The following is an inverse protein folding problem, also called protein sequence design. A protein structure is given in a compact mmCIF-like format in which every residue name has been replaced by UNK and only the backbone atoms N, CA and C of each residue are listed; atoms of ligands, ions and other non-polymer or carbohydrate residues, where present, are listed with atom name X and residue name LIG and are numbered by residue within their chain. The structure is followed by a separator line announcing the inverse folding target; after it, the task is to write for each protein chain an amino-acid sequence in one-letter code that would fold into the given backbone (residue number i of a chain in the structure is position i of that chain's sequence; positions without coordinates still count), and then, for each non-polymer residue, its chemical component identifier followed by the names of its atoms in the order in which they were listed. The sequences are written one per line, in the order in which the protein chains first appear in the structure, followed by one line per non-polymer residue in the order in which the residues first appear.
data_IF_757167632548
#
_entry.id   IF_757167632548
#
_cell.length_a   1.000
_cell.length_b   1.000
_cell.length_c   1.000
_cell.angle_alpha   90.00
_cell.angle_beta   90.00
_cell.angle_gamma   90.00
#
_symmetry.space_group_name_H-M   'P 1'
#
loop_
_entity.id
_entity.type
_entity.pdbx_description
1 polymer ?
#
# COMPACT_ATOMS: atom_id res chain seq x y z
N UNK A 1 41.68 54.38 -24.25
CA UNK A 1 40.86 54.38 -22.81
C UNK A 1 39.44 54.38 -23.50
N UNK A 2 38.41 53.29 -23.14
CA UNK A 2 37.30 53.23 -23.17
C UNK A 2 36.45 52.12 -23.05
N UNK A 3 36.55 51.47 -21.65
CA UNK A 3 35.83 49.91 -21.57
C UNK A 3 34.68 50.11 -21.61
N UNK A 4 34.17 49.13 -22.41
CA UNK A 4 32.76 48.37 -22.65
C UNK A 4 32.67 47.70 -21.80
N UNK A 5 31.85 47.98 -20.27
CA UNK A 5 31.21 47.04 -19.79
C UNK A 5 30.13 46.42 -20.00
N UNK A 6 29.60 45.42 -20.76
CA UNK A 6 28.19 44.66 -21.35
C UNK A 6 27.83 44.18 -19.57
N UNK A 7 27.10 44.86 -19.09
CA UNK A 7 25.88 44.08 -18.03
C UNK A 7 25.30 43.16 -18.46
N UNK A 8 25.03 41.65 -18.50
CA UNK A 8 24.20 41.20 -18.82
C UNK A 8 23.71 41.16 -17.52
N UNK A 9 22.31 41.17 -17.75
CA UNK A 9 21.41 41.11 -16.55
C UNK A 9 20.73 39.72 -16.72
N UNK A 10 21.00 39.15 -15.94
CA UNK A 10 20.58 37.51 -15.71
C UNK A 10 19.21 37.47 -15.26
N UNK A 11 18.16 37.65 -15.16
CA UNK A 11 16.98 37.70 -14.79
C UNK A 11 16.90 35.76 -14.06
N UNK A 12 16.91 35.67 -13.35
CA UNK A 12 16.69 34.41 -12.89
C UNK A 12 15.18 34.01 -12.60
N UNK A 13 14.62 33.35 -13.86
CA UNK A 13 13.73 32.67 -14.06
C UNK A 13 13.75 31.63 -12.55
N UNK A 14 12.82 32.23 -11.61
CA UNK A 14 12.49 31.04 -10.37
C UNK A 14 11.53 29.91 -10.74
N UNK A 15 12.34 28.99 -10.80
CA UNK A 15 11.34 28.13 -11.31
C UNK A 15 10.37 27.30 -10.00
N UNK A 16 9.18 27.35 -9.81
CA UNK A 16 8.40 27.10 -8.55
C UNK A 16 8.71 25.14 -8.27
N UNK A 17 9.47 24.68 -7.36
CA UNK A 17 9.23 23.66 -7.20
C UNK A 17 7.84 23.37 -6.62
N UNK A 18 7.44 22.02 -7.45
CA UNK A 18 6.02 21.91 -7.82
C UNK A 18 5.58 21.71 -6.04
N UNK A 19 4.67 22.17 -5.68
CA UNK A 19 4.49 22.38 -4.45
C UNK A 19 3.47 21.21 -4.31
N UNK A 20 3.68 20.46 -3.46
CA UNK A 20 2.88 19.04 -2.80
C UNK A 20 1.97 19.09 -2.40
N UNK A 21 1.02 18.91 -2.81
CA UNK A 21 -0.73 18.88 -1.94
C UNK A 21 -0.74 18.14 -1.16
N UNK A 22 -1.25 18.88 0.15
CA UNK A 22 -1.55 18.51 1.19
C UNK A 22 -3.28 17.74 0.91
N UNK A 23 -3.28 16.13 0.87
CA UNK A 23 -4.61 15.62 0.83
C UNK A 23 -5.48 15.68 2.04
N UNK A 24 -4.56 15.29 3.10
CA UNK A 24 -5.48 15.57 4.86
C UNK A 24 -4.23 15.97 5.83
N UNK A 25 -4.89 16.33 7.03
CA UNK A 25 -3.70 16.90 7.78
C UNK A 25 -4.58 15.95 9.00
N UNK A 26 -3.98 15.48 9.77
CA UNK A 26 -4.61 14.49 10.83
C UNK A 26 -4.11 15.56 12.31
N UNK A 27 -5.07 15.75 13.37
CA UNK A 27 -4.11 16.58 14.95
C UNK A 27 -3.97 15.08 15.37
N UNK A 28 -2.79 15.18 15.95
CA UNK A 28 -2.21 14.45 16.96
C UNK A 28 -1.72 15.16 18.11
N UNK A 29 -1.84 14.42 19.21
CA UNK A 29 -1.19 15.11 20.51
C UNK A 29 -0.30 15.66 20.11
N UNK A 30 0.68 15.45 19.59
CA UNK A 30 2.53 15.79 19.05
C UNK A 30 2.39 16.73 17.97
N UNK A 31 1.44 17.19 17.43
CA UNK A 31 1.52 17.96 16.46
C UNK A 31 0.42 17.97 15.55
N UNK A 32 0.42 18.58 14.90
CA UNK A 32 -0.24 18.51 12.96
C UNK A 32 0.46 17.21 11.87
N UNK A 33 -0.22 15.98 11.35
CA UNK A 33 0.41 15.88 10.27
C UNK A 33 0.11 16.09 9.39
N UNK A 34 0.54 16.78 8.18
CA UNK A 34 0.36 16.52 6.55
C UNK A 34 0.44 15.42 6.41
N UNK A 35 -0.41 14.76 5.41
CA UNK A 35 -0.62 13.87 4.68
C UNK A 35 -0.46 14.31 3.17
N UNK A 36 0.07 13.46 1.82
CA UNK A 36 0.57 14.02 0.90
C UNK A 36 -0.38 13.22 -0.05
N UNK A 37 -0.14 13.89 -1.77
CA UNK A 37 -1.11 13.06 -2.99
C UNK A 37 -0.16 11.91 -3.00
N UNK A 38 1.34 11.98 -2.87
CA UNK A 38 2.35 10.72 -2.98
C UNK A 38 2.84 9.50 -1.85
N UNK A 39 1.29 9.75 -0.99
CA UNK A 39 1.65 8.93 0.06
C UNK A 39 3.44 9.06 1.18
N UNK A 40 3.30 10.48 1.28
CA UNK A 40 3.96 10.63 2.24
C UNK A 40 3.63 11.58 2.97
N UNK A 41 4.30 11.66 4.36
CA UNK A 41 3.71 12.69 5.08
C UNK A 41 4.92 13.36 5.61
N UNK A 42 4.42 14.47 6.38
CA UNK A 42 5.49 15.02 7.49
C UNK A 42 4.59 15.87 8.77
N UNK A 43 5.23 16.17 9.67
CA UNK A 43 4.90 16.86 10.81
C UNK A 43 4.69 18.45 9.88
N UNK A 44 3.82 19.33 10.66
CA UNK A 44 3.86 20.53 9.81
C UNK A 44 4.77 21.39 10.87
N UNK A 45 5.21 20.81 12.24
CA UNK A 45 6.60 20.95 12.50
C UNK A 45 6.60 19.85 13.84
N UNK A 46 7.63 19.02 13.62
CA UNK A 46 8.37 18.06 14.40
C UNK A 46 9.28 18.15 14.28
N UNK A 47 10.52 19.08 15.07
CA UNK A 47 12.19 18.35 15.18
C UNK A 47 12.26 17.61 15.73
N UNK A 48 11.36 16.78 16.70
CA UNK A 48 11.28 15.78 18.12
C UNK A 48 10.45 14.53 18.04
N UNK A 49 9.91 14.10 16.79
CA UNK A 49 9.28 13.07 16.34
C UNK A 49 10.12 11.88 16.95
N UNK A 50 9.77 10.93 17.72
CA UNK A 50 9.95 9.96 17.99
C UNK A 50 9.36 8.58 17.62
N UNK A 51 8.48 8.76 16.22
CA UNK A 51 8.49 7.43 15.56
C UNK A 51 6.57 6.90 16.35
N UNK A 52 6.39 7.99 17.17
CA UNK A 52 5.15 7.10 17.83
C UNK A 52 3.92 8.45 17.72
N UNK A 53 3.54 7.58 16.56
CA UNK A 53 1.77 8.56 16.41
C UNK A 53 0.88 8.37 17.72
N UNK A 54 0.57 6.93 18.70
CA UNK A 54 -0.45 7.11 19.18
C UNK A 54 -0.07 6.36 20.43
N UNK A 55 0.95 7.25 21.87
CA UNK A 55 1.12 6.28 22.84
C UNK A 55 0.24 5.20 23.26
N UNK A 56 -0.94 5.76 23.44
CA UNK A 56 -2.19 4.57 24.32
C UNK A 56 -1.81 2.86 23.06
N UNK A 57 -1.86 3.23 21.77
CA UNK A 57 -2.04 2.07 21.14
C UNK A 57 -0.30 1.37 21.23
N UNK A 58 0.41 1.86 21.38
CA UNK A 58 2.01 2.11 21.60
C UNK A 58 2.01 1.11 22.68
N UNK A 59 1.84 1.92 23.49
CA UNK A 59 2.17 1.39 25.24
C UNK A 59 1.75 -0.23 25.58
N UNK A 60 0.46 0.17 24.70
CA UNK A 60 -0.78 -1.68 24.08
C UNK A 60 0.14 -2.74 24.17
N UNK A 61 0.82 -1.95 22.94
CA UNK A 61 1.60 -2.98 22.19
C UNK A 61 3.04 -3.72 22.39
N UNK A 62 3.66 -2.39 23.08
CA UNK A 62 5.07 -2.68 23.49
C UNK A 62 5.34 -3.57 24.95
N UNK A 63 3.61 -3.12 25.98
CA UNK A 63 3.80 -3.75 26.83
C UNK A 63 3.93 -5.28 26.64
N UNK A 64 2.77 -5.87 25.83
CA UNK A 64 2.27 -7.07 25.68
C UNK A 64 3.68 -7.86 24.97
N UNK A 65 4.70 -7.90 26.27
CA UNK A 65 5.86 -8.95 25.70
C UNK A 65 5.79 -10.06 25.47
N UNK A 66 4.52 -10.71 25.77
CA UNK A 66 4.03 -11.89 25.42
C UNK A 66 3.59 -12.44 23.81
N UNK A 67 3.12 -11.29 23.37
CA UNK A 67 2.43 -11.30 22.22
C UNK A 67 0.79 -12.36 22.52
N UNK A 68 0.56 -12.29 23.57
CA UNK A 68 -0.31 -13.19 23.78
C UNK A 68 -1.99 -12.52 23.38
N UNK A 69 -1.82 -11.62 22.04
CA UNK A 69 -2.96 -11.64 21.71
C UNK A 69 -3.50 -12.64 20.85
N UNK A 70 -4.71 -13.78 21.49
CA UNK A 70 -5.51 -14.55 20.87
C UNK A 70 -5.92 -13.51 20.33
N UNK A 71 -5.94 -13.82 18.71
CA UNK A 71 -6.65 -13.03 18.01
C UNK A 71 -8.07 -13.94 17.77
N UNK A 72 -9.49 -14.32 18.35
CA UNK A 72 -10.22 -14.71 18.17
C UNK A 72 -10.66 -14.72 16.54
N UNK A 73 -9.68 -15.33 15.57
CA UNK A 73 -10.65 -14.82 14.38
C UNK A 73 -11.33 -16.23 14.12
N UNK A 74 -12.26 -16.34 13.51
CA UNK A 74 -13.17 -17.36 13.33
C UNK A 74 -12.13 -17.61 11.42
N UNK A 75 -12.32 -18.97 11.42
CA UNK A 75 -12.07 -19.72 10.26
C UNK A 75 -13.53 -20.35 9.49
N UNK A 76 -14.46 -20.19 10.37
CA UNK A 76 -15.66 -20.59 9.69
C UNK A 76 -16.42 -19.81 9.26
N UNK A 77 -16.18 -18.26 9.75
CA UNK A 77 -16.75 -17.27 8.62
C UNK A 77 -16.37 -16.13 7.65
N UNK A 78 -16.73 -16.04 6.67
CA UNK A 78 -15.93 -15.31 5.60
C UNK A 78 -15.83 -14.01 6.04
N UNK A 79 -16.65 -13.51 6.82
CA UNK A 79 -16.72 -12.19 7.38
C UNK A 79 -16.58 -12.35 8.95
N UNK A 80 -15.30 -11.55 9.59
CA UNK A 80 -14.97 -11.82 11.06
C UNK A 80 -15.64 -11.04 11.59
N UNK A 81 -16.45 -9.54 11.39
CA UNK A 81 -17.27 -8.51 11.85
C UNK A 81 -18.66 -8.91 11.72
N UNK A 82 -19.15 -9.85 11.02
CA UNK A 82 -20.69 -9.89 10.28
C UNK A 82 -21.28 -8.55 9.91
N UNK A 83 -20.39 -8.46 8.82
CA UNK A 83 -19.74 -6.14 7.84
C UNK A 83 -20.54 -5.34 8.76
N UNK A 84 -20.37 -5.59 10.22
CA UNK A 84 -20.61 -4.42 11.22
C UNK A 84 -19.95 -3.23 11.16
N UNK A 85 -18.75 -3.61 10.82
CA UNK A 85 -17.80 -2.18 10.16
C UNK A 85 -18.19 -1.19 9.33
N UNK A 86 -18.30 -0.14 9.77
CA UNK A 86 -18.81 0.94 8.60
C UNK A 86 -17.25 1.64 8.35
N UNK A 87 -16.69 1.64 7.75
CA UNK A 87 -15.95 2.48 7.47
C UNK A 87 -15.65 3.32 6.83
N UNK A 88 -16.84 3.72 6.55
CA UNK A 88 -17.78 5.26 5.73
C UNK A 88 -17.44 6.33 6.95
N UNK A 89 -17.48 5.58 8.42
CA UNK A 89 -17.45 6.50 9.87
C UNK A 89 -16.20 6.96 9.83
N UNK A 90 -15.04 6.46 9.29
CA UNK A 90 -13.78 6.51 9.51
C UNK A 90 -13.51 8.36 9.64
N UNK A 91 -12.63 8.63 10.78
CA UNK A 91 -12.61 10.09 10.35
C UNK A 91 -11.41 10.40 10.56
N UNK A 92 -10.15 9.86 10.97
CA UNK A 92 -8.92 9.64 10.48
C UNK A 92 -8.41 9.12 9.50
N UNK A 93 -6.83 9.48 9.41
CA UNK A 93 -6.47 8.38 8.18
C UNK A 93 -5.40 7.29 9.01
N UNK A 94 -4.86 6.01 8.87
CA UNK A 94 -4.12 5.42 9.03
C UNK A 94 -2.99 4.71 8.21
N UNK A 95 -2.02 4.71 8.51
CA UNK A 95 -1.08 4.51 8.28
C UNK A 95 -0.47 3.25 7.78
N UNK A 96 -0.65 2.33 7.05
CA UNK A 96 -0.23 0.81 7.09
C UNK A 96 0.82 0.70 5.99
N UNK A 97 2.08 -0.29 6.52
CA UNK A 97 3.13 -0.55 5.87
C UNK A 97 2.51 -1.80 4.68
N UNK A 98 2.30 -2.00 3.65
CA UNK A 98 2.16 -2.77 2.64
C UNK A 98 3.16 -3.78 2.99
N UNK A 99 4.84 -3.66 2.78
CA UNK A 99 5.68 -4.05 2.81
C UNK A 99 6.46 -3.65 3.66
N UNK A 100 7.31 -4.29 4.61
CA UNK A 100 8.01 -3.56 5.35
C UNK A 100 9.73 -4.57 5.62
N UNK A 101 10.49 -4.37 6.21
CA UNK A 101 12.21 -4.94 5.98
C UNK A 101 11.83 -6.78 6.61
N UNK A 102 11.00 -6.92 7.49
CA UNK A 102 10.71 -8.41 7.92
C UNK A 102 9.72 -8.89 6.92
N UNK A 103 8.79 -8.32 6.53
CA UNK A 103 7.69 -9.12 5.23
C UNK A 103 7.74 -8.32 3.99
N UNK A 104 8.71 -8.24 3.23
CA UNK A 104 9.18 -7.53 1.53
C UNK A 104 8.46 -8.16 0.64
N UNK A 105 8.09 -9.20 0.58
CA UNK A 105 7.68 -9.93 -0.40
C UNK A 105 6.75 -9.85 -0.91
N UNK A 106 6.37 -9.47 -2.43
CA UNK A 106 5.08 -9.64 -2.92
C UNK A 106 5.06 -10.59 -4.31
N UNK A 107 3.95 -11.29 -4.71
CA UNK A 107 4.00 -12.06 -5.69
C UNK A 107 3.07 -11.99 -6.22
N UNK A 108 2.44 -11.36 -7.39
CA UNK A 108 1.21 -11.42 -8.57
C UNK A 108 0.24 -12.58 -7.85
N UNK A 109 -0.81 -13.02 -7.71
CA UNK A 109 -1.57 -14.04 -7.32
C UNK A 109 -1.85 -15.12 -8.12
N UNK A 110 -1.79 -13.95 -9.45
CA UNK A 110 -1.81 -14.80 -10.94
C UNK A 110 -1.21 -14.18 -12.16
N UNK A 111 -0.29 -14.74 -12.96
CA UNK A 111 0.44 -13.50 -13.87
C UNK A 111 -0.56 -13.68 -15.15
N UNK A 112 -2.16 -13.18 -14.95
CA UNK A 112 -3.09 -12.94 -15.51
C UNK A 112 -3.22 -11.43 -16.40
N UNK A 113 -3.94 -11.56 -16.94
CA UNK A 113 -4.55 -10.41 -17.59
C UNK A 113 -5.90 -9.95 -16.53
N UNK A 114 -6.20 -8.29 -16.34
CA UNK A 114 -7.38 -8.02 -15.97
C UNK A 114 -8.53 -7.34 -16.87
N UNK A 115 -9.91 -8.71 -16.85
CA UNK A 115 -10.60 -8.66 -17.12
C UNK A 115 -12.14 -7.95 -16.84
N UNK A 116 -12.26 -7.46 -15.54
CA UNK A 116 -12.66 -6.78 -14.67
C UNK A 116 -11.97 -6.05 -13.61
N UNK A 117 -12.42 -4.93 -13.60
CA UNK A 117 -12.00 -3.63 -12.36
C UNK A 117 -13.05 -3.77 -10.80
N UNK A 118 -12.27 -3.06 -9.78
CA UNK A 118 -13.16 -3.10 -9.03
C UNK A 118 -13.95 -1.40 -9.07
N UNK A 119 -14.64 -1.62 -8.72
CA UNK A 119 -16.12 -0.64 -9.12
C UNK A 119 -17.39 -1.40 -9.72
N UNK A 120 -18.84 -0.27 -9.79
CA UNK A 120 -19.47 -0.44 -10.45
C UNK A 120 -19.91 -1.04 -11.71
N UNK A 121 -20.38 -2.19 -12.06
CA UNK A 121 -20.95 -3.07 -13.01
C UNK A 121 -22.32 -3.43 -13.49
N UNK A 122 -22.51 -2.81 -14.66
CA UNK A 122 -24.30 -4.15 -14.76
C UNK A 122 -25.20 -4.21 -13.32
N UNK A 123 -25.37 -3.01 -12.49
CA UNK A 123 -26.58 -2.79 -11.73
C UNK A 123 -25.72 -3.09 -10.17
N UNK A 124 -24.44 -3.41 -9.98
CA UNK A 124 -23.87 -4.11 -8.65
C UNK A 124 -22.19 -3.73 -8.65
N UNK A 125 -22.05 -3.78 -7.29
CA UNK A 125 -20.70 -3.11 -7.10
C UNK A 125 -19.67 -4.73 -7.02
N UNK A 126 -18.90 -4.34 -7.91
CA UNK A 126 -17.28 -5.39 -7.99
C UNK A 126 -16.33 -4.99 -6.74
N UNK A 127 -16.60 -5.80 -5.54
CA UNK A 127 -15.93 -5.86 -4.65
C UNK A 127 -14.00 -6.16 -5.01
N UNK A 128 -13.76 -6.44 -6.20
CA UNK A 128 -12.30 -6.84 -6.61
C UNK A 128 -11.66 -6.59 -7.99
N UNK A 129 -11.27 -7.46 -8.37
CA UNK A 129 -10.85 -7.30 -9.50
C UNK A 129 -10.41 -9.12 -10.28
N UNK A 130 -11.05 -9.10 -11.36
CA UNK A 130 -10.38 -10.51 -12.02
C UNK A 130 -9.54 -10.46 -13.32
N UNK A 131 -9.30 -11.32 -12.48
CA UNK A 131 -7.80 -11.69 -13.25
C UNK A 131 -8.15 -13.06 -14.36
N UNK A 132 -7.66 -12.76 -15.55
CA UNK A 132 -8.39 -14.17 -16.76
C UNK A 132 -6.80 -15.34 -16.40
N UNK A 133 -7.48 -16.15 -16.60
CA UNK A 133 -6.82 -17.54 -16.01
C UNK A 133 -7.44 -18.63 -16.60
N UNK A 134 -6.63 -19.93 -17.12
CA UNK A 134 -7.32 -21.54 -16.89
C UNK A 134 -8.38 -22.29 -16.16
N UNK A 135 -9.06 -22.54 -16.32
CA UNK A 135 -8.85 -23.88 -14.71
C UNK A 135 -8.04 -24.78 -14.59
N UNK A 136 -7.07 -25.18 -13.28
CA UNK A 136 -6.01 -25.84 -12.98
C UNK A 136 -4.96 -24.90 -12.68
N UNK A 137 -4.99 -23.70 -13.73
CA UNK A 137 -3.70 -22.53 -13.21
C UNK A 137 -3.25 -22.94 -12.23
N UNK A 138 -2.11 -22.54 -11.62
CA UNK A 138 -1.69 -22.46 -9.88
C UNK A 138 -1.66 -20.70 -9.79
N UNK A 139 -2.72 -20.89 -8.48
CA UNK A 139 -2.67 -19.62 -7.93
C UNK A 139 -1.82 -19.55 -7.17
N UNK A 140 -1.58 -18.36 -6.28
CA UNK A 140 -0.90 -18.03 -5.22
C UNK A 140 -0.89 -17.08 -4.16
N UNK A 141 -0.07 -17.40 -2.97
CA UNK A 141 -0.52 -16.37 -2.07
C UNK A 141 -0.14 -14.52 -2.41
N UNK A 142 -0.49 -13.32 -2.11
CA UNK A 142 0.23 -12.44 -2.91
C UNK A 142 1.02 -11.77 -2.01
N UNK A 143 0.75 -11.74 -0.62
CA UNK A 143 1.91 -11.86 0.40
C UNK A 143 1.68 -12.85 1.60
N UNK A 144 2.76 -12.68 2.57
CA UNK A 144 3.13 -13.34 3.97
C UNK A 144 2.04 -13.48 4.82
N UNK A 145 1.14 -14.23 4.94
CA UNK A 145 0.63 -14.50 6.32
C UNK A 145 -0.37 -16.08 6.83
N UNK A 146 -1.51 -15.58 7.71
CA UNK A 146 -1.99 -16.77 7.82
C UNK A 146 -3.36 -17.19 7.31
N UNK A 147 -3.75 -18.34 6.85
CA UNK A 147 -4.77 -18.54 6.07
C UNK A 147 -5.99 -18.45 7.10
N UNK A 148 -7.07 -17.77 6.88
CA UNK A 148 -8.08 -17.48 7.99
C UNK A 148 -8.76 -18.50 7.69
N UNK A 149 -9.66 -18.43 5.79
CA UNK A 149 -10.50 -19.39 6.07
C UNK A 149 -9.95 -19.84 4.42
N UNK A 150 -10.53 -21.23 4.56
CA UNK A 150 -10.00 -22.73 3.08
C UNK A 150 -11.12 -23.57 2.81
N UNK A 151 -12.41 -22.82 2.21
CA UNK A 151 -13.46 -23.59 2.05
C UNK A 151 -14.27 -23.31 0.91
N UNK A 152 -15.65 -23.96 0.60
CA UNK A 152 -16.40 -23.49 -0.41
C UNK A 152 -18.03 -22.92 0.34
N UNK A 153 -17.25 -21.57 -0.28
CA UNK A 153 -18.48 -21.00 0.49
C UNK A 153 -19.52 -19.92 -0.89
N UNK A 154 -20.81 -20.78 0.09
CA UNK A 154 -22.39 -20.43 -0.75
C UNK A 154 -22.97 -19.56 -1.00
N UNK A 155 -21.78 -17.83 -0.80
CA UNK A 155 -22.46 -16.75 -1.15
C UNK A 155 -22.06 -16.15 -2.17
N UNK A 156 -21.53 -16.91 -2.73
CA UNK A 156 -21.18 -16.30 -4.64
C UNK A 156 -19.59 -16.74 -4.59
N UNK A 157 -19.09 -17.13 -3.56
CA UNK A 157 -17.45 -17.13 -3.79
C UNK A 157 -16.63 -18.51 -4.72
N UNK A 158 -17.70 -19.48 -4.40
CA UNK A 158 -17.26 -20.64 -4.67
C UNK A 158 -15.72 -21.04 -3.20
N UNK A 159 -15.28 -22.27 -4.36
CA UNK A 159 -14.27 -22.08 -3.02
C UNK A 159 -13.16 -20.80 -3.09
N UNK A 160 -12.77 -20.00 -1.75
CA UNK A 160 -12.66 -19.49 -1.50
C UNK A 160 -11.34 -19.63 -0.40
N UNK A 161 -9.75 -18.88 -0.61
CA UNK A 161 -9.04 -18.97 0.22
C UNK A 161 -9.18 -17.34 0.94
N UNK A 162 -8.84 -17.02 1.88
CA UNK A 162 -8.67 -15.75 3.22
C UNK A 162 -7.61 -15.91 3.45
N UNK A 163 -6.52 -15.04 2.99
CA UNK A 163 -4.97 -14.54 4.09
C UNK A 163 -5.27 -13.88 4.74
N UNK A 164 -4.88 -13.57 5.91
CA UNK A 164 -4.58 -12.30 7.28
C UNK A 164 -3.09 -12.56 6.51
N UNK A 165 -3.05 -11.02 6.71
CA UNK A 165 -1.67 -10.28 6.66
C UNK A 165 -1.26 -9.43 7.84
N UNK A 166 0.22 -9.24 8.27
CA UNK A 166 0.80 -9.21 9.57
C UNK A 166 0.44 -7.62 9.79
N UNK A 167 0.13 -6.69 8.50
CA UNK A 167 -0.50 -5.31 8.15
C UNK A 167 -1.67 -5.21 8.21
N UNK A 168 -2.70 -6.50 9.13
CA UNK A 168 -3.86 -6.29 8.71
C UNK A 168 -4.85 -6.20 7.71
N UNK A 169 -4.35 -6.66 6.67
CA UNK A 169 -4.90 -6.22 5.66
C UNK A 169 -5.15 -7.97 5.23
N UNK A 170 -6.40 -8.21 5.08
CA UNK A 170 -7.25 -9.43 4.11
C UNK A 170 -7.01 -9.56 2.42
N UNK A 171 -6.42 -10.83 1.84
CA UNK A 171 -6.61 -10.93 0.92
C UNK A 171 -7.41 -12.30 0.09
N UNK A 172 -8.39 -12.10 -0.71
CA UNK A 172 -9.55 -13.41 -0.71
C UNK A 172 -8.75 -13.74 -2.10
N UNK A 173 -9.04 -14.70 -2.55
CA UNK A 173 -8.67 -15.71 -4.06
C UNK A 173 -10.49 -16.64 -4.03
N UNK A 174 -11.22 -16.31 -4.86
CA UNK A 174 -12.82 -16.92 -5.17
C UNK A 174 -12.29 -17.93 -6.48
N UNK A 175 -13.49 -18.67 -6.34
CA UNK A 175 -13.83 -19.02 -7.97
C UNK A 175 -12.67 -20.13 -7.94
N UNK A 176 -12.02 -20.71 -7.06
CA UNK A 176 -10.87 -21.93 -7.70
C UNK A 176 -11.61 -22.72 -7.85
N UNK A 177 -10.73 -23.67 -8.40
CA UNK A 177 -11.21 -25.12 -8.86
C UNK A 177 -10.97 -26.21 -7.60
N UNK A 178 -9.62 -25.83 -7.16
CA UNK A 178 -9.03 -26.29 -5.75
C UNK A 178 -8.38 -25.86 -4.96
N UNK A 179 -8.34 -26.43 -3.34
CA UNK A 179 -7.56 -25.65 -2.50
C UNK A 179 -6.61 -26.52 -2.25
N UNK A 180 -5.18 -26.11 -1.52
CA UNK A 180 -4.68 -26.90 -1.28
C UNK A 180 -3.88 -26.46 -0.27
N UNK A 181 -4.69 -25.41 0.22
CA UNK A 181 -4.15 -24.54 2.02
C UNK A 181 -5.35 -25.10 2.60
N UNK A 182 -5.34 -25.16 4.28
CA UNK A 182 -6.24 -25.32 5.36
C UNK A 182 -6.10 -23.91 6.23
N UNK A 183 -7.11 -24.14 6.95
CA UNK A 183 -6.98 -22.31 7.96
C UNK A 183 -5.81 -23.09 8.84
N UNK A 184 -5.88 -22.14 9.71
CA UNK A 184 -4.33 -21.79 10.16
C UNK A 184 -2.84 -21.92 9.84
N UNK A 185 -2.86 -22.15 8.48
CA UNK A 185 -1.62 -22.73 7.80
C UNK A 185 -0.98 -21.42 7.19
N UNK A 186 0.25 -20.85 8.00
CA UNK A 186 0.93 -20.15 7.56
C UNK A 186 1.68 -20.04 6.72
N UNK A 187 1.47 -19.20 5.15
CA UNK A 187 1.98 -18.98 3.68
C UNK A 187 2.89 -17.88 3.69
N UNK A 188 3.96 -17.70 2.63
CA UNK A 188 4.39 -17.15 2.12
C UNK A 188 4.39 -16.41 0.26
N UNK A 189 4.81 -15.33 0.63
CA UNK A 189 4.14 -14.94 -0.59
C UNK A 189 4.54 -15.95 -1.94
N UNK A 190 3.86 -16.09 -2.93
CA UNK A 190 4.17 -17.03 -3.83
C UNK A 190 4.15 -18.86 -3.19
N UNK A 191 3.85 -18.87 -2.55
CA UNK A 191 3.01 -20.31 -2.24
C UNK A 191 1.88 -20.80 -2.73
N UNK A 192 1.66 -22.06 -3.10
CA UNK A 192 0.47 -22.71 -3.98
C UNK A 192 -0.33 -22.70 -2.50
N UNK A 193 -1.92 -21.57 -3.18
CA UNK A 193 -3.16 -21.80 -2.11
C UNK A 193 -4.46 -22.33 -2.75
N UNK A 194 -4.19 -22.69 -4.21
CA UNK A 194 -5.31 -23.69 -4.88
C UNK A 194 -5.13 -23.08 -6.52
N UNK A 195 -6.31 -23.89 -7.23
CA UNK A 195 -6.17 -23.62 -8.66
C UNK A 195 -7.31 -22.81 -8.96
N UNK A 196 -7.00 -22.47 -10.26
CA UNK A 196 -7.75 -21.74 -10.44
C UNK A 196 -9.42 -22.30 -10.94
N UNK A 197 -10.33 -21.46 -11.22
CA UNK A 197 -11.50 -22.18 -11.79
C UNK A 197 -12.79 -21.55 -12.45
N UNK A 198 -13.25 -21.83 -12.03
CA UNK A 198 -15.31 -21.31 -12.47
C UNK A 198 -15.91 -21.94 -11.59
N UNK A 199 -15.78 -21.45 -10.11
CA UNK A 199 -16.40 -22.74 -9.10
C UNK A 199 -17.95 -20.85 -8.43
N UNK A 200 -18.68 -21.29 -7.51
CA UNK A 200 -19.22 -20.58 -6.98
C UNK A 200 -20.33 -19.35 -8.56
N UNK A 201 -20.54 -18.22 -7.85
CA UNK A 201 -21.38 -17.36 -9.09
C UNK A 201 -20.23 -16.69 -9.82
N UNK A 202 -19.88 -17.57 -11.01
CA UNK A 202 -18.73 -17.17 -12.12
C UNK A 202 -19.33 -17.34 -13.54
N UNK A 203 -18.98 -16.95 -14.03
CA UNK A 203 -19.90 -17.09 -15.78
C UNK A 203 -18.53 -17.41 -16.85
N UNK A 204 -17.25 -17.61 -15.99
CA UNK A 204 -16.31 -18.15 -16.99
C UNK A 204 -14.99 -18.08 -15.99
N UNK A 205 -13.86 -18.75 -16.00
CA UNK A 205 -13.17 -19.24 -15.58
C UNK A 205 -11.89 -17.92 -15.32
N UNK A 206 -11.73 -17.75 -14.03
CA UNK A 206 -11.16 -16.53 -13.89
C UNK A 206 -10.39 -16.47 -12.02
N UNK A 207 -9.71 -15.35 -11.81
CA UNK A 207 -9.42 -15.21 -10.33
C UNK A 207 -9.88 -14.34 -10.25
N UNK A 208 -10.93 -14.09 -8.96
CA UNK A 208 -11.79 -12.83 -8.49
C UNK A 208 -10.61 -12.40 -7.59
N UNK A 209 -10.30 -11.35 -7.23
CA UNK A 209 -9.30 -11.09 -6.12
C UNK A 209 -9.15 -9.76 -5.64
N UNK A 210 -10.09 -9.52 -4.20
CA UNK A 210 -10.44 -8.67 -3.33
C UNK A 210 -9.26 -8.28 -2.44
N UNK A 211 -9.16 -7.39 -1.95
CA UNK A 211 -8.30 -6.88 -0.78
C UNK A 211 -9.32 -6.05 0.27
N UNK A 212 -9.13 -6.23 1.15
CA UNK A 212 -10.06 -6.11 2.66
C UNK A 212 -9.53 -5.42 3.51
N UNK A 213 -9.69 -4.32 4.39
CA UNK A 213 -9.52 -3.92 6.08
C UNK A 213 -10.71 -4.06 6.64
N UNK A 214 -10.63 -4.74 7.77
CA UNK A 214 -11.36 -4.83 8.59
C UNK A 214 -12.96 -5.28 7.69
N UNK A 215 -13.00 -6.26 6.86
CA UNK A 215 -14.11 -6.74 6.10
C UNK A 215 -14.72 -6.15 5.40
N UNK A 216 -14.51 -4.58 5.19
CA UNK A 216 -14.82 -3.78 3.91
C UNK A 216 -13.40 -3.52 2.42
N UNK A 217 -14.13 -4.01 1.73
CA UNK A 217 -13.67 -4.00 0.26
C UNK A 217 -12.72 -2.67 -0.23
N UNK A 218 -11.51 -2.74 -0.30
CA UNK A 218 -11.03 -1.38 -1.05
C UNK A 218 -10.67 -1.89 -2.40
N UNK A 219 -9.87 -1.19 -3.39
CA UNK A 219 -9.83 -1.86 -4.72
C UNK A 219 -8.35 -2.10 -4.99
N UNK A 220 -7.75 -2.76 -5.24
CA UNK A 220 -6.75 -3.80 -5.07
C UNK A 220 -5.23 -2.90 -5.85
N UNK A 221 -6.01 -1.75 -6.39
CA UNK A 221 -4.89 -1.28 -7.53
C UNK A 221 -4.46 0.10 -6.46
N UNK A 222 -5.08 0.11 -5.40
CA UNK A 222 -4.48 1.63 -4.61
C UNK A 222 -2.90 1.37 -4.57
N UNK A 223 -2.58 0.12 -4.00
CA UNK A 223 -1.13 -0.59 -3.94
C UNK A 223 -0.39 -1.00 -4.52
N UNK A 224 -1.46 -2.15 -5.54
CA UNK A 224 -0.61 -3.15 -6.46
C UNK A 224 -0.98 -2.69 -8.03
N UNK A 225 -0.02 -2.46 -8.69
CA UNK A 225 0.05 -2.08 -10.20
C UNK A 225 -0.06 -3.81 -11.14
N UNK A 226 -1.13 -4.36 -11.40
CA UNK A 226 -1.45 -5.30 -12.11
C UNK A 226 -0.98 -5.19 -13.72
N UNK A 227 -0.71 -4.21 -13.69
CA UNK A 227 -0.23 -3.92 -15.28
C UNK A 227 1.63 -4.71 -15.50
N UNK A 228 2.44 -3.91 -14.19
CA UNK A 228 4.37 -4.04 -14.30
C UNK A 228 3.99 -5.22 -12.97
N UNK A 229 2.88 -5.85 -12.81
CA UNK A 229 3.46 -6.91 -12.08
C UNK A 229 4.06 -6.49 -10.68
N UNK A 230 3.74 -5.33 -9.81
CA UNK A 230 4.88 -5.20 -8.79
C UNK A 230 3.68 -4.09 -7.56
N UNK A 231 3.83 -4.17 -6.50
CA UNK A 231 3.68 -3.04 -5.48
C UNK A 231 3.73 -1.65 -6.26
N UNK A 232 2.98 -1.16 -6.08
CA UNK A 232 2.86 0.37 -6.41
C UNK A 232 3.83 1.34 -5.38
N UNK A 233 3.44 1.50 -4.03
CA UNK A 233 3.99 1.78 -2.94
C UNK A 233 4.20 0.81 -1.55
N UNK A 234 4.96 0.72 -0.54
CA UNK A 234 5.36 0.15 -0.02
C UNK A 234 4.38 0.55 1.23
N UNK A 235 3.69 1.79 1.15
CA UNK A 235 3.03 2.70 2.50
C UNK A 235 1.47 2.48 1.73
N UNK A 236 0.62 2.50 2.65
CA UNK A 236 -0.98 2.77 2.08
C UNK A 236 -1.71 3.58 3.54
N UNK A 237 -2.31 5.05 2.49
CA UNK A 237 -2.88 5.79 3.84
C UNK A 237 -3.87 5.09 3.90
N UNK A 238 -4.92 4.67 4.73
CA UNK A 238 -6.42 4.00 4.85
C UNK A 238 -7.17 5.57 5.39
N UNK A 239 -8.12 5.38 4.41
CA UNK A 239 -8.74 6.69 4.78
C UNK A 239 -9.99 6.23 4.22
N UNK A 240 -11.60 7.04 4.99
CA UNK A 240 -13.42 7.05 4.64
C UNK A 240 -12.96 6.46 3.16
N UNK A 241 -12.20 7.03 2.24
CA UNK A 241 -12.35 7.33 0.76
C UNK A 241 -12.34 5.88 -0.11
N UNK A 242 -11.53 5.03 0.55
CA UNK A 242 -11.25 3.60 -0.14
C UNK A 242 -12.06 2.95 0.02
N UNK A 243 -13.22 3.08 0.48
CA UNK A 243 -13.91 1.89 1.19
C UNK A 243 -15.78 2.20 0.34
N UNK A 244 -15.62 3.22 -0.38
CA UNK A 244 -16.77 3.93 -1.54
C UNK A 244 -17.14 2.71 -2.41
N UNK A 245 -17.98 2.19 -3.04
CA UNK A 245 -18.28 1.02 -4.02
C UNK A 245 -17.96 1.96 -5.42
N UNK A 246 -16.68 1.28 -6.21
CA UNK A 246 -16.65 2.29 -7.21
C UNK A 246 -15.02 2.95 -7.28
N UNK A 247 -14.76 3.35 -5.85
CA UNK A 247 -13.79 4.48 -5.69
C UNK A 247 -11.94 3.63 -6.42
N UNK A 248 -11.76 4.78 -7.16
CA UNK A 248 -10.81 4.97 -8.36
C UNK A 248 -9.36 4.58 -7.44
N UNK A 249 -8.48 4.19 -7.83
CA UNK A 249 -6.93 4.85 -7.03
C UNK A 249 -6.56 6.18 -6.62
N UNK A 250 -6.36 6.23 -5.48
CA UNK A 250 -5.47 7.56 -4.84
C UNK A 250 -5.05 8.35 -5.87
N UNK A 251 -4.34 7.36 -6.95
CA UNK A 251 -3.29 8.15 -7.92
C UNK A 251 -4.14 8.50 -9.36
N UNK A 252 -5.07 7.86 -9.40
CA UNK A 252 -5.96 8.32 -10.53
C UNK A 252 -6.19 9.47 -11.05
N UNK A 253 -5.93 9.96 -12.14
CA UNK A 253 -5.92 11.37 -12.80
C UNK A 253 -7.46 11.94 -12.92
N UNK A 254 -7.96 10.87 -12.24
CA UNK A 254 -9.82 11.36 -12.56
C UNK A 254 -10.17 11.38 -11.24
N UNK A 255 -9.92 10.98 -9.85
CA UNK A 255 -10.29 11.38 -8.27
C UNK A 255 -9.59 13.07 -8.19
N UNK A 256 -9.27 13.95 -8.84
CA UNK A 256 -9.05 15.08 -8.70
C UNK A 256 -10.46 16.22 -8.38
N UNK A 257 -11.78 15.18 -9.14
CA UNK A 257 -12.38 15.59 -8.68
C UNK A 257 -14.01 15.41 -7.86
N UNK A 258 -13.96 15.06 -6.83
CA UNK A 258 -14.13 14.52 -5.59
C UNK A 258 -14.17 15.56 -4.25
N UNK A 259 -13.19 16.72 -4.75
CA UNK A 259 -13.19 17.51 -3.62
C UNK A 259 -13.16 19.14 -4.44
N UNK A 260 -14.22 19.46 -4.04
CA UNK A 260 -14.60 20.91 -4.53
C UNK A 260 -13.03 21.97 -4.75
N UNK A 261 -12.86 22.16 -6.09
CA UNK A 261 -11.97 23.36 -6.15
C UNK A 261 -10.80 23.22 -6.43
N UNK A 262 -10.42 23.86 -7.57
CA UNK A 262 -8.88 24.08 -8.34
C UNK A 262 -8.35 22.84 -8.91
N UNK A 263 -8.41 22.88 -10.44
CA UNK A 263 -7.26 22.37 -11.26
C UNK A 263 -5.70 22.94 -11.40
N UNK A 264 -5.26 21.63 -11.70
CA UNK A 264 -4.01 21.75 -12.32
C UNK A 264 -3.37 20.67 -13.34
N UNK A 265 -2.78 20.89 -14.03
CA UNK A 265 -2.77 19.41 -14.74
C UNK A 265 -1.22 18.69 -14.57
N UNK A 266 -1.32 17.60 -14.96
CA UNK A 266 0.12 16.62 -14.72
C UNK A 266 0.68 17.01 -15.71
N UNK A 267 2.15 17.13 -15.47
CA UNK A 267 3.64 17.00 -16.56
C UNK A 267 4.14 16.08 -16.00
N UNK A 268 4.60 15.44 -16.64
CA UNK A 268 5.71 14.23 -16.54
C UNK A 268 7.25 15.00 -16.68
N UNK A 269 7.93 14.54 -15.87
CA UNK A 269 9.20 14.97 -15.55
C UNK A 269 10.20 13.68 -15.79
N UNK A 270 10.91 13.42 -16.15
CA UNK A 270 12.52 12.68 -16.09
C UNK A 270 12.97 12.93 -14.61
N UNK A 271 13.19 11.74 -13.91
CA UNK A 271 13.87 11.24 -12.78
C UNK A 271 15.04 11.86 -12.82
N UNK A 272 16.05 12.68 -12.24
CA UNK A 272 17.06 13.06 -12.38
C UNK A 272 17.72 11.92 -11.14
N UNK A 273 19.31 12.04 -11.17
CA UNK A 273 19.74 11.30 -9.70
C UNK A 273 20.32 12.45 -8.58
N UNK A 274 19.61 11.68 -7.55
CA UNK A 274 20.37 12.85 -6.67
C UNK A 274 20.76 12.03 -5.44
N UNK A 275 21.91 12.74 -4.96
CA UNK A 275 22.84 12.41 -3.74
C UNK A 275 23.24 13.05 -2.75
N UNK A 276 23.03 12.11 -1.45
CA UNK A 276 23.48 13.01 -0.39
C UNK A 276 24.77 12.51 0.46
N UNK A 277 25.42 13.28 1.11
CA UNK A 277 26.60 13.33 1.66
C UNK A 277 26.48 12.78 3.39
N UNK A 278 26.90 11.73 3.53
CA UNK A 278 26.40 11.31 5.50
C UNK A 278 27.19 12.52 6.17
N UNK A 279 26.34 13.09 7.00
CA UNK A 279 26.96 13.64 8.12
C UNK A 279 27.08 12.93 9.54
N UNK A 280 27.52 13.54 11.05
CA UNK A 280 27.86 12.84 11.79
C UNK A 280 26.48 12.97 12.88
N UNK A 281 25.94 11.81 13.07
CA UNK A 281 24.61 11.11 13.64
C UNK A 281 23.56 10.96 12.75
N UNK A 282 24.09 10.88 11.13
CA UNK A 282 23.01 10.63 10.65
C UNK A 282 23.03 8.87 10.34
N UNK A 283 21.63 8.61 10.63
CA UNK A 283 21.21 7.18 10.49
C UNK A 283 20.79 6.68 8.61
N UNK A 284 20.30 5.56 8.17
CA UNK A 284 20.15 5.20 7.29
C UNK A 284 18.52 5.61 6.93
N UNK A 285 17.47 5.48 8.14
CA UNK A 285 16.26 5.77 8.35
C UNK A 285 16.75 7.02 8.21
N UNK A 286 17.40 8.25 8.81
CA UNK A 286 17.20 9.72 8.98
C UNK A 286 17.61 9.66 7.27
N UNK A 287 18.71 9.94 6.63
CA UNK A 287 18.74 9.86 5.25
C UNK A 287 17.51 9.37 4.31
N UNK A 288 16.91 8.10 4.85
CA UNK A 288 15.66 7.78 3.46
C UNK A 288 14.92 8.90 3.68
N UNK A 289 14.47 9.18 5.27
CA UNK A 289 13.29 9.84 5.12
C UNK A 289 13.66 11.48 4.60
N UNK A 290 15.00 11.68 4.99
CA UNK A 290 15.36 13.64 4.94
C UNK A 290 14.73 13.15 2.92
N UNK A 291 15.67 12.18 2.74
CA UNK A 291 15.78 12.44 0.67
C UNK A 291 14.03 11.77 0.17
N UNK A 292 13.31 11.50 1.05
CA UNK A 292 11.82 10.64 0.36
C UNK A 292 12.17 9.37 -0.35
N UNK A 293 12.93 8.80 0.66
CA UNK A 293 13.11 6.90 -0.44
C UNK A 293 13.12 6.36 1.38
N UNK A 294 12.51 5.14 0.73
CA UNK A 294 12.79 4.30 2.43
C UNK A 294 14.16 3.45 2.51
N UNK A 295 14.53 3.31 3.54
CA UNK A 295 15.80 2.51 4.02
C UNK A 295 15.86 1.40 3.15
N UNK A 296 15.37 0.59 2.47
CA UNK A 296 15.28 -0.62 1.43
C UNK A 296 15.65 0.21 0.33
N UNK A 297 14.96 1.21 -0.51
CA UNK A 297 15.39 2.18 -1.55
C UNK A 297 16.93 2.59 -1.62
N UNK A 298 17.13 2.94 -0.44
CA UNK A 298 18.58 3.26 -0.31
C UNK A 298 19.36 2.64 -0.64
N UNK A 299 19.39 1.65 0.26
CA UNK A 299 19.81 0.12 0.46
C UNK A 299 20.48 -0.30 -0.62
N UNK A 300 19.51 -0.22 -2.24
CA UNK A 300 19.58 -0.67 -3.05
C UNK A 300 20.36 0.00 -3.94
N UNK A 301 19.77 1.36 -4.06
CA UNK A 301 20.92 2.00 -4.88
C UNK A 301 22.29 2.66 -4.69
N UNK A 302 22.48 1.95 -3.71
CA UNK A 302 23.49 2.14 -2.88
C UNK A 302 24.64 1.09 -3.06
N UNK A 303 24.11 -0.05 -3.02
CA UNK A 303 24.42 -1.71 -2.88
C UNK A 303 24.93 -2.25 -1.61
N UNK A 304 24.49 -1.37 -0.58
CA UNK A 304 24.43 -1.36 1.14
C UNK A 304 23.48 -2.14 1.82
N UNK A 305 24.04 -3.01 3.02
CA UNK A 305 22.91 -3.51 3.54
C UNK A 305 21.81 -2.61 4.81
N UNK A 306 21.09 -2.96 5.59
CA UNK A 306 20.45 -2.27 6.61
C UNK A 306 21.27 -2.05 8.22
N UNK A 307 22.37 -2.90 7.90
CA UNK A 307 23.41 -3.28 9.35
C UNK A 307 24.78 -2.43 8.71
N UNK A 308 24.88 -1.81 7.51
CA UNK A 308 25.63 -1.26 7.13
C UNK A 308 26.23 0.11 8.05
N UNK A 309 27.78 0.25 8.22
CA UNK A 309 27.90 1.39 9.24
C UNK A 309 28.43 2.56 8.20
N UNK A 310 27.50 3.41 8.26
CA UNK A 310 27.50 4.85 7.27
C UNK A 310 28.68 5.41 7.67
N UNK A 311 29.46 5.41 6.82
CA UNK A 311 31.14 6.66 7.11
C UNK A 311 31.04 7.69 6.79
N UNK A 312 31.23 8.64 7.70
CA UNK A 312 30.57 10.03 7.88
C UNK A 312 31.55 10.53 6.24
N UNK A 313 31.35 11.89 5.72
CA UNK A 313 31.65 12.14 4.00
C UNK A 313 30.87 11.52 3.48
N UNK A 314 30.64 9.65 3.16
CA UNK A 314 30.58 9.01 2.23
C UNK A 314 28.82 9.86 1.64
N UNK A 315 29.08 9.59 -0.19
CA UNK A 315 27.72 9.94 -0.55
C UNK A 315 27.25 8.86 -1.25
N UNK A 316 25.68 9.36 -0.72
CA UNK A 316 24.72 8.15 -0.92
C UNK A 316 23.89 8.49 -1.86
N UNK A 317 23.19 7.82 -2.93
CA UNK A 317 22.28 7.90 -3.98
C UNK A 317 20.76 7.60 -3.19
N UNK A 318 20.43 8.66 -3.46
CA UNK A 318 18.90 8.79 -2.97
C UNK A 318 17.50 8.80 -3.67
N UNK A 319 17.72 9.50 -5.06
CA UNK A 319 16.61 9.01 -6.49
C UNK A 319 17.38 8.36 -7.45
#
# INVERSE_FOLDING_TARGET
MKILFLVTVLLAIVNPLSAQSVKDTIDSPNGKILMYDNHTWEYLDDLAFDGVLNELVHDYFSNDSLLNYQWPWDSELCYSSNKSNDLSLMKDTLWLCITDSIYSDFVMPFNGKVTSRYGYRRGRYHNGIDIDLNTGDSVVAAFDGKVRYSKFNKSGFGNLVIIRHYNGLETFYAHLSELTVVPNQFVKAGDLIGLGGNTGNSYGSHLHFETRFYDAPMNPEEFIDFKNKKIRDENLFVHNGLFRPGASPSHSPNNLTASTGHTMAASSAKVSEAYYRVRSGDTLGHIASRNRTTVSKLCRLNNIKPSTTLKIGRRLRVR
#
